data_IF_568576088889
#
_entry.id   IF_568576088889
#
_cell.length_a   1.000
_cell.length_b   1.000
_cell.length_c   1.000
_cell.angle_alpha   90.00
_cell.angle_beta   90.00
_cell.angle_gamma   90.00
#
_symmetry.space_group_name_H-M   'P 1'
#
loop_
_entity.id
_entity.type
_entity.pdbx_description
1 polymer ?
#
# COMPACT_ATOMS: atom_id res chain seq x y z
N UNK A 1 1.90 -30.39 -0.18
CA UNK A 1 0.50 -29.95 -0.18
C UNK A 1 0.41 -28.70 -0.11
N UNK A 2 -0.40 -28.36 -0.92
CA UNK A 2 -0.05 -26.30 -0.44
C UNK A 2 -1.21 -26.22 0.47
N UNK A 3 -0.78 -25.27 1.52
CA UNK A 3 -1.75 -24.54 2.33
C UNK A 3 -2.70 -23.69 1.54
N UNK A 4 -4.09 -23.66 1.69
CA UNK A 4 -4.71 -22.69 1.97
C UNK A 4 -4.64 -21.43 2.75
N UNK A 5 -4.73 -20.19 2.84
CA UNK A 5 -4.43 -18.59 3.38
C UNK A 5 -5.07 -19.01 4.80
N UNK A 6 -6.30 -19.46 5.19
CA UNK A 6 -7.05 -19.69 5.86
C UNK A 6 -6.11 -21.12 7.18
N UNK A 7 -5.80 -22.00 6.44
CA UNK A 7 -4.54 -23.07 6.92
C UNK A 7 -3.83 -22.70 7.28
N UNK A 8 -3.06 -22.00 6.37
CA UNK A 8 -1.54 -21.15 6.81
C UNK A 8 -1.73 -19.99 8.29
N UNK A 9 -3.25 -19.43 8.29
CA UNK A 9 -3.36 -18.49 9.20
C UNK A 9 -3.63 -19.50 10.52
N UNK A 10 -4.65 -20.76 10.49
CA UNK A 10 -4.75 -21.20 11.80
C UNK A 10 -3.46 -22.15 12.28
N UNK A 11 -2.74 -23.13 11.45
CA UNK A 11 -1.07 -23.08 11.71
C UNK A 11 -0.52 -22.45 12.57
N UNK A 12 -0.85 -21.02 11.75
CA UNK A 12 0.48 -20.48 12.28
C UNK A 12 -0.04 -19.93 13.62
N UNK A 13 -1.78 -19.43 14.26
CA UNK A 13 -1.98 -19.75 15.84
C UNK A 13 -1.51 -20.44 16.66
N UNK A 14 -1.36 -22.19 16.02
CA UNK A 14 -1.27 -23.13 16.67
C UNK A 14 0.36 -22.99 17.04
N UNK A 15 1.07 -22.19 16.64
CA UNK A 15 2.61 -22.34 16.87
C UNK A 15 3.41 -22.46 15.50
N UNK A 16 3.09 -22.57 14.32
CA UNK A 16 3.85 -23.48 13.63
C UNK A 16 4.67 -21.84 12.49
N UNK A 17 5.98 -22.36 12.74
CA UNK A 17 6.58 -21.12 12.10
C UNK A 17 6.67 -21.07 10.59
N UNK A 18 6.57 -22.30 10.08
CA UNK A 18 6.87 -22.33 8.63
C UNK A 18 5.47 -21.92 8.11
N UNK A 19 4.05 -21.90 8.90
CA UNK A 19 3.09 -21.29 8.31
C UNK A 19 2.95 -20.06 8.21
N UNK A 20 3.28 -18.89 9.32
CA UNK A 20 3.66 -18.18 9.20
C UNK A 20 4.63 -17.39 7.79
N UNK A 21 5.91 -18.26 8.10
CA UNK A 21 6.74 -17.53 7.13
C UNK A 21 6.49 -17.73 5.44
N UNK A 22 5.22 -18.80 5.25
CA UNK A 22 4.56 -18.96 4.10
C UNK A 22 3.58 -17.56 3.52
N UNK A 23 2.91 -16.99 5.17
CA UNK A 23 2.16 -15.79 4.96
C UNK A 23 2.79 -15.15 4.29
N UNK A 24 4.35 -14.27 5.22
CA UNK A 24 5.18 -13.87 5.32
C UNK A 24 5.92 -13.64 3.43
N UNK A 25 6.10 -14.84 3.35
CA UNK A 25 6.33 -14.93 1.40
C UNK A 25 5.25 -14.44 0.63
N UNK A 26 4.17 -14.62 1.13
CA UNK A 26 2.68 -14.53 0.18
C UNK A 26 2.67 -12.84 0.26
N UNK A 27 2.71 -12.18 1.17
CA UNK A 27 2.86 -10.77 1.72
C UNK A 27 3.92 -9.59 1.23
N UNK A 28 5.42 -10.39 1.75
CA UNK A 28 6.31 -9.03 2.24
C UNK A 28 6.38 -7.95 1.04
N UNK A 29 6.45 -8.24 -0.40
CA UNK A 29 6.77 -7.69 -1.44
C UNK A 29 5.54 -6.96 -1.63
N UNK A 30 4.37 -7.13 -1.23
CA UNK A 30 3.22 -6.23 -1.46
C UNK A 30 3.28 -4.76 -0.34
N UNK A 31 3.51 -5.57 0.71
CA UNK A 31 3.37 -4.53 1.99
C UNK A 31 4.95 -3.86 1.72
N UNK A 32 6.09 -4.35 1.42
CA UNK A 32 6.79 -3.27 0.82
C UNK A 32 6.72 -2.12 0.29
N UNK A 33 6.33 -2.83 -1.17
CA UNK A 33 5.90 -1.65 -2.08
C UNK A 33 5.00 -0.73 -1.49
N UNK A 34 3.91 -1.17 -0.76
CA UNK A 34 2.90 -0.01 0.07
C UNK A 34 3.50 0.68 0.59
N UNK A 35 4.76 0.26 1.44
CA UNK A 35 5.72 1.13 2.18
C UNK A 35 6.58 2.38 1.18
N UNK A 36 7.07 1.53 0.61
CA UNK A 36 7.97 2.24 -0.96
C UNK A 36 7.14 3.18 -1.36
N UNK A 37 6.39 3.09 -1.86
CA UNK A 37 4.90 4.34 -2.38
C UNK A 37 4.76 5.25 -2.00
N UNK A 38 4.57 5.42 -0.51
CA UNK A 38 4.08 5.82 0.55
C UNK A 38 5.29 7.42 1.23
N UNK A 39 6.24 6.24 0.85
CA UNK A 39 7.68 6.89 1.94
C UNK A 39 8.93 7.31 1.36
N UNK A 40 8.38 6.67 -0.36
CA UNK A 40 10.18 7.10 -1.48
C UNK A 40 11.32 6.87 -0.93
N UNK A 41 11.40 5.90 0.32
CA UNK A 41 13.02 5.65 1.35
C UNK A 41 12.96 4.44 1.70
N UNK A 42 13.70 3.87 0.70
CA UNK A 42 13.95 2.24 0.65
C UNK A 42 13.96 1.60 2.26
N UNK A 43 15.23 2.18 3.05
CA UNK A 43 15.46 2.11 4.50
C UNK A 43 14.39 1.83 5.24
N UNK A 44 13.21 2.53 5.27
CA UNK A 44 12.13 3.35 5.78
C UNK A 44 11.08 2.14 5.79
N UNK A 45 10.95 1.88 4.20
CA UNK A 45 9.88 0.71 3.50
C UNK A 45 10.31 -0.40 4.21
N UNK A 46 11.69 -1.09 4.06
CA UNK A 46 12.33 -1.74 4.92
C UNK A 46 11.88 -2.43 6.21
N UNK A 47 12.25 -1.31 6.84
CA UNK A 47 11.94 -1.39 8.35
C UNK A 47 10.63 -1.47 9.02
N UNK A 48 9.84 -0.68 8.56
CA UNK A 48 7.98 -0.62 8.16
C UNK A 48 7.73 -2.12 7.80
N UNK A 49 8.12 -2.73 6.92
CA UNK A 49 7.92 -4.38 6.69
C UNK A 49 7.79 -4.78 7.42
N UNK A 50 8.81 -4.85 8.13
CA UNK A 50 9.58 -6.02 8.89
C UNK A 50 8.75 -5.53 10.50
N UNK A 51 8.80 -4.79 10.88
CA UNK A 51 7.88 -4.56 11.92
C UNK A 51 6.39 -4.40 11.44
N UNK A 52 5.53 -3.98 10.19
CA UNK A 52 4.30 -4.79 10.03
C UNK A 52 4.20 -6.32 10.80
N UNK A 53 5.31 -7.00 10.32
CA UNK A 53 5.15 -8.93 10.23
C UNK A 53 5.37 -8.97 11.86
N UNK A 54 6.30 -8.11 12.09
CA UNK A 54 6.25 -8.57 13.64
C UNK A 54 4.79 -8.24 14.11
N UNK A 55 4.21 -6.75 13.90
CA UNK A 55 2.93 -6.94 14.55
C UNK A 55 1.73 -7.75 14.15
N UNK A 56 2.18 -7.94 13.00
CA UNK A 56 1.13 -8.91 12.13
C UNK A 56 1.56 -10.56 13.49
N UNK A 57 2.16 -11.01 13.81
CA UNK A 57 2.38 -12.39 14.56
C UNK A 57 2.11 -12.07 16.05
N UNK A 58 2.62 -10.77 16.31
CA UNK A 58 2.27 -11.02 17.77
C UNK A 58 0.58 -10.71 18.52
N UNK A 59 -0.07 -9.93 16.87
CA UNK A 59 -1.51 -9.81 16.77
C UNK A 59 -2.19 -10.85 16.36
N UNK A 60 -1.66 -11.92 15.55
CA UNK A 60 -2.08 -12.77 15.04
C UNK A 60 -3.33 -13.54 15.41
N UNK A 61 -3.40 -13.76 16.94
CA UNK A 61 -4.21 -14.22 17.91
C UNK A 61 -5.81 -13.05 18.01
N UNK A 62 -5.87 -12.02 17.58
CA UNK A 62 -6.50 -10.75 17.18
C UNK A 62 -7.18 -10.85 15.94
N UNK A 63 -6.98 -11.55 14.99
CA UNK A 63 -7.07 -11.53 13.42
C UNK A 63 -8.72 -12.34 13.98
N UNK A 64 -9.46 -11.87 13.41
CA UNK A 64 -10.70 -12.59 13.40
C UNK A 64 -11.74 -12.88 11.82
N UNK A 65 -11.39 -14.26 11.13
CA UNK A 65 -11.93 -13.61 9.89
C UNK A 65 -13.54 -14.05 9.27
N UNK A 66 -14.36 -13.59 10.42
CA UNK A 66 -15.52 -13.30 10.09
C UNK A 66 -15.44 -11.61 10.05
N UNK A 67 -14.56 -10.65 10.76
CA UNK A 67 -14.33 -9.67 10.54
C UNK A 67 -13.90 -9.47 9.07
N UNK A 68 -13.51 -9.60 8.44
CA UNK A 68 -12.49 -9.22 7.08
C UNK A 68 -11.25 -10.27 6.82
N UNK A 69 -11.10 -10.15 5.42
CA UNK A 69 -9.76 -10.76 4.88
C UNK A 69 -8.28 -10.57 5.49
N UNK A 70 -7.41 -11.60 5.83
CA UNK A 70 -6.64 -11.14 6.69
C UNK A 70 -5.25 -10.19 5.94
N UNK A 71 -5.80 -10.15 4.18
CA UNK A 71 -4.97 -8.96 3.98
C UNK A 71 -5.66 -7.46 4.23
N UNK A 72 -6.91 -7.61 4.42
CA UNK A 72 -7.55 -6.06 4.83
C UNK A 72 -6.96 -5.69 6.27
N UNK A 73 -6.98 -7.01 7.30
CA UNK A 73 -6.51 -6.98 8.33
C UNK A 73 -4.98 -6.38 8.61
N UNK A 74 -3.79 -7.46 7.65
CA UNK A 74 -2.02 -6.77 7.82
C UNK A 74 -2.44 -5.47 6.98
N UNK A 75 -2.52 -5.42 5.97
CA UNK A 75 -2.93 -3.65 5.77
C UNK A 75 -3.04 -2.34 6.75
N UNK A 76 -3.87 -2.54 7.31
CA UNK A 76 -4.38 -1.86 8.63
C UNK A 76 -3.46 -2.04 9.73
N UNK A 77 -2.45 -3.08 9.85
CA UNK A 77 -1.74 -2.94 10.20
C UNK A 77 -0.02 -2.23 9.72
N UNK A 78 -0.12 -2.32 8.51
CA UNK A 78 0.75 -1.63 7.90
C UNK A 78 1.05 0.10 7.87
N UNK A 79 -0.59 0.16 7.32
CA UNK A 79 -1.11 1.63 7.83
C UNK A 79 -0.65 2.04 8.95
N UNK A 80 -1.46 1.74 9.67
CA UNK A 80 -1.12 2.45 11.51
C UNK A 80 0.50 2.81 11.69
N UNK A 81 1.44 1.68 10.93
CA UNK A 81 2.55 1.62 11.30
C UNK A 81 3.53 2.91 10.86
N UNK A 82 2.79 3.07 9.25
CA UNK A 82 3.29 4.26 8.76
C UNK A 82 2.62 5.17 9.01
N UNK A 83 1.41 5.32 9.42
CA UNK A 83 0.91 7.14 10.23
C UNK A 83 1.74 7.12 11.68
N UNK A 84 1.75 6.34 12.38
CA UNK A 84 2.71 6.25 13.67
C UNK A 84 4.05 6.76 13.60
N UNK A 85 4.73 6.41 12.51
CA UNK A 85 6.24 6.68 11.66
C UNK A 85 6.46 8.36 11.31
N UNK A 86 5.37 8.44 10.47
CA UNK A 86 5.15 10.07 9.84
C UNK A 86 5.09 10.60 11.45
N UNK A 87 3.94 10.68 12.08
CA UNK A 87 3.86 11.13 13.37
C UNK A 87 4.98 11.33 14.76
N UNK A 88 5.69 10.53 14.31
CA UNK A 88 7.10 10.65 15.18
C UNK A 88 8.42 11.44 14.25
N UNK A 89 8.77 11.23 13.09
CA UNK A 89 9.12 12.29 12.43
C UNK A 89 8.72 13.69 12.34
N UNK A 90 7.62 13.98 12.46
CA UNK A 90 6.72 15.39 12.08
C UNK A 90 5.84 15.81 13.40
N UNK A 91 6.08 15.84 14.45
CA UNK A 91 4.99 15.99 15.52
C UNK A 91 4.21 17.42 15.29
N UNK A 92 4.20 18.18 14.59
CA UNK A 92 3.68 19.22 14.39
C UNK A 92 2.83 19.68 12.93
N UNK A 93 3.08 18.46 11.89
CA UNK A 93 2.24 17.84 10.42
C UNK A 93 1.14 17.30 10.95
N UNK A 94 -0.19 17.76 10.59
CA UNK A 94 -1.31 16.75 10.63
C UNK A 94 -0.61 15.61 9.41
N UNK A 95 -1.10 14.08 9.87
CA UNK A 95 -0.87 13.06 9.47
C UNK A 95 -0.69 12.79 7.88
N UNK A 96 -1.64 13.63 7.70
CA UNK A 96 -2.09 13.91 5.83
C UNK A 96 -1.41 14.56 4.76
N UNK A 97 -1.07 15.65 6.12
CA UNK A 97 0.28 16.42 4.72
C UNK A 97 1.45 16.43 5.26
N UNK A 98 2.29 15.46 6.53
CA UNK A 98 3.66 14.87 6.58
C UNK A 98 3.94 14.07 5.86
N UNK A 99 2.58 13.54 4.79
CA UNK A 99 2.90 12.08 3.79
C UNK A 99 4.14 13.32 2.17
N UNK A 100 3.90 14.04 2.39
CA UNK A 100 4.39 14.91 0.95
C UNK A 100 5.58 15.52 1.12
N UNK A 101 6.54 14.87 2.85
CA UNK A 101 7.86 15.41 2.88
C UNK A 101 8.44 14.40 3.56
N UNK A 102 8.21 13.52 3.23
CA UNK A 102 9.42 12.08 3.35
C UNK A 102 10.26 11.57 1.86
N UNK A 103 10.41 12.70 1.66
CA UNK A 103 11.70 12.67 0.15
C UNK A 103 12.73 12.61 1.10
N UNK A 104 13.45 11.45 0.49
CA UNK A 104 15.09 11.81 -0.07
C UNK A 104 15.28 11.52 -1.29
N UNK A 105 16.32 12.84 -1.48
CA UNK A 105 17.15 13.42 -2.73
C UNK A 105 17.87 12.03 -3.83
N UNK A 106 18.01 11.35 -2.25
CA UNK A 106 19.11 10.44 -2.37
C UNK A 106 18.85 8.80 -2.73
N UNK A 107 18.22 8.40 -2.72
CA UNK A 107 17.68 7.07 -3.24
C UNK A 107 17.79 6.76 -4.56
N UNK A 108 18.19 6.36 -5.12
CA UNK A 108 18.73 6.00 -6.29
C UNK A 108 20.09 4.77 -6.54
N UNK A 109 19.24 3.39 -6.46
CA UNK A 109 20.11 2.10 -6.74
C UNK A 109 19.34 1.31 -7.82
N UNK A 110 18.99 1.74 -8.89
CA UNK A 110 18.09 1.26 -9.88
C UNK A 110 18.66 2.23 -11.64
N UNK A 111 18.47 0.90 -12.39
CA UNK A 111 18.91 1.60 -13.64
C UNK A 111 18.58 2.93 -14.39
N UNK A 112 19.50 3.44 -15.19
CA UNK A 112 19.30 4.60 -15.46
C UNK A 112 17.94 5.24 -16.10
N UNK A 113 17.18 4.25 -16.90
CA UNK A 113 15.51 4.81 -17.43
C UNK A 113 14.74 4.12 -16.54
N UNK A 114 14.98 3.09 -15.92
CA UNK A 114 13.93 2.78 -14.83
C UNK A 114 13.69 3.67 -13.54
N UNK A 115 14.65 4.55 -13.37
CA UNK A 115 14.99 5.90 -12.10
C UNK A 115 14.03 7.00 -12.69
N UNK A 116 14.51 7.07 -14.19
CA UNK A 116 13.66 8.29 -15.03
C UNK A 116 11.90 8.11 -15.06
N UNK A 117 11.83 6.77 -15.29
CA UNK A 117 9.82 6.69 -14.94
C UNK A 117 9.39 6.27 -13.60
N UNK A 118 10.27 5.70 -12.98
CA UNK A 118 10.06 6.01 -11.16
C UNK A 118 9.82 7.13 -10.93
N UNK A 119 10.82 8.00 -10.56
CA UNK A 119 11.00 9.44 -10.75
C UNK A 119 9.37 10.30 -11.12
N UNK A 120 8.56 9.87 -12.21
CA UNK A 120 8.06 10.53 -12.97
C UNK A 120 6.48 10.00 -12.16
N UNK A 121 6.73 8.69 -11.88
CA UNK A 121 5.56 8.60 -11.43
C UNK A 121 5.36 9.21 -9.83
N UNK A 122 6.46 8.50 -9.21
CA UNK A 122 6.71 9.74 -7.93
C UNK A 122 6.36 10.99 -8.13
N UNK A 123 7.03 11.73 -8.97
CA UNK A 123 6.72 12.90 -9.18
C UNK A 123 4.56 13.55 -9.19
N UNK A 124 4.40 12.45 -9.74
CA UNK A 124 2.73 12.74 -10.42
C UNK A 124 2.11 11.86 -9.02
N UNK A 125 2.23 11.09 -8.23
CA UNK A 125 2.03 10.77 -6.89
C UNK A 125 2.03 11.80 -5.73
N UNK A 126 2.98 12.68 -6.09
CA UNK A 126 2.86 14.10 -4.91
C UNK A 126 1.97 14.92 -5.45
N UNK A 127 1.58 14.89 -6.85
CA UNK A 127 0.31 15.76 -7.20
C UNK A 127 -1.33 15.56 -6.40
N UNK A 128 -1.20 14.29 -5.95
CA UNK A 128 -2.32 13.82 -5.70
C UNK A 128 -1.90 14.57 -4.23
N UNK A 129 -4.03 14.16 -3.36
CA UNK A 129 -4.24 14.43 -1.80
C UNK A 129 -3.98 13.04 -1.63
N UNK A 130 -2.46 13.18 -0.11
CA UNK A 130 -2.55 11.42 0.29
C UNK A 130 -3.17 10.43 0.28
N UNK A 131 -4.90 10.80 0.87
CA UNK A 131 -5.85 9.97 0.45
C UNK A 131 -5.87 9.19 -1.10
N UNK A 132 -5.54 10.23 -1.67
CA UNK A 132 -5.85 10.10 -3.11
C UNK A 132 -4.88 9.31 -3.96
N UNK A 133 -3.84 8.85 -3.05
CA UNK A 133 -2.14 8.44 -3.23
C UNK A 133 -2.52 7.17 -3.23
N UNK A 134 -2.56 7.20 -1.82
CA UNK A 134 -3.03 5.88 -1.09
C UNK A 134 -4.09 5.04 -1.26
N UNK A 135 -5.49 5.18 -2.28
CA UNK A 135 -6.12 4.57 -3.02
C UNK A 135 -5.80 3.91 -4.30
N UNK A 136 -4.84 4.73 -4.75
CA UNK A 136 -4.17 4.46 -6.25
C UNK A 136 -3.54 3.46 -5.91
N UNK A 137 -2.20 3.47 -5.15
CA UNK A 137 -1.34 2.29 -4.37
C UNK A 137 -2.24 1.53 -4.48
N UNK A 138 -2.88 1.01 -3.96
CA UNK A 138 -3.80 -0.12 -2.86
C UNK A 138 -4.36 -0.41 -4.67
N UNK A 139 -5.24 0.01 -5.00
CA UNK A 139 -6.07 0.02 -6.37
C UNK A 139 -5.16 -0.82 -7.91
N UNK A 140 -3.50 0.32 -7.94
CA UNK A 140 -3.02 0.32 -9.24
C UNK A 140 -2.38 -1.04 -8.73
N UNK A 141 -1.25 -0.97 -7.92
CA UNK A 141 -0.36 -1.99 -7.82
C UNK A 141 -0.49 -3.03 -7.02
N UNK A 142 -1.23 -2.65 -6.17
CA UNK A 142 -1.58 -4.12 -5.23
C UNK A 142 -2.99 -4.69 -5.84
N UNK A 143 -3.05 -4.22 -6.55
CA UNK A 143 -4.74 -4.84 -7.04
C UNK A 143 -5.68 -5.24 -6.44
N UNK A 144 -6.43 -3.99 -5.64
CA UNK A 144 -7.29 -4.64 -4.64
C UNK A 144 -8.41 -4.30 -5.16
N UNK A 145 -9.03 -4.68 -4.60
CA UNK A 145 -10.85 -4.83 -5.33
C UNK A 145 -11.39 -3.55 -3.80
N UNK A 146 -12.40 -2.81 -4.55
CA UNK A 146 -13.01 -2.05 -3.81
C UNK A 146 -13.53 -1.97 -2.19
N UNK A 147 -13.92 -3.12 -2.01
CA UNK A 147 -14.57 -3.79 -1.08
C UNK A 147 -12.93 -4.52 0.04
N UNK A 148 -12.20 -4.47 -0.65
CA UNK A 148 -11.06 -4.55 0.23
C UNK A 148 -10.17 -3.15 0.94
N UNK A 149 -10.37 -2.35 -0.05
CA UNK A 149 -9.88 -1.04 -0.02
C UNK A 149 -10.53 -0.82 1.12
N UNK A 150 -12.17 -0.57 1.18
CA UNK A 150 -13.36 -0.03 1.63
C UNK A 150 -13.02 -0.23 2.86
N UNK A 151 -12.44 -2.27 3.30
CA UNK A 151 -12.28 -2.57 4.57
C UNK A 151 -11.40 -1.85 5.26
N UNK A 152 -9.67 -1.56 4.23
CA UNK A 152 -8.69 -1.15 4.62
C UNK A 152 -8.76 0.01 5.40
N UNK A 153 -9.10 0.83 4.56
CA UNK A 153 -9.42 2.62 4.77
C UNK A 153 -10.51 2.87 5.76
N UNK A 154 -11.69 1.98 5.99
CA UNK A 154 -12.66 2.04 6.67
C UNK A 154 -13.36 3.25 6.58
N UNK A 155 -13.90 2.68 5.05
CA UNK A 155 -14.50 3.69 3.61
C UNK A 155 -15.93 2.79 3.09
N UNK A 156 -16.45 3.77 2.71
CA UNK A 156 -17.79 2.75 1.90
C UNK A 156 -17.23 2.74 0.58
N UNK A 157 -17.05 1.69 -0.40
CA UNK A 157 -17.00 1.35 -1.84
C UNK A 157 -17.19 2.57 -2.59
N UNK A 158 -18.43 2.84 -2.21
CA UNK A 158 -18.61 4.20 -3.43
C UNK A 158 -17.63 5.11 -2.88
N UNK A 159 -17.22 5.46 -1.75
CA UNK A 159 -16.62 6.78 -1.26
C UNK A 159 -15.08 5.99 -2.16
N UNK A 160 -14.71 4.41 -2.17
CA UNK A 160 -13.14 4.63 -2.62
C UNK A 160 -13.36 4.92 -4.35
N UNK A 161 -14.20 4.46 -4.94
CA UNK A 161 -14.83 4.18 -6.67
C UNK A 161 -14.30 5.96 -6.93
N UNK A 162 -15.04 6.78 -6.58
CA UNK A 162 -15.24 7.88 -6.41
C UNK A 162 -13.97 8.79 -6.34
N UNK A 163 -13.00 8.58 -4.99
CA UNK A 163 -11.69 8.71 -4.81
C UNK A 163 -10.97 8.13 -5.68
N UNK A 164 -10.68 7.05 -6.27
CA UNK A 164 -9.58 6.56 -7.37
C UNK A 164 -10.08 7.40 -8.54
N UNK A 165 -11.63 7.77 -9.22
CA UNK A 165 -12.35 8.89 -10.19
C UNK A 165 -11.73 9.88 -10.01
N UNK A 166 -11.66 10.57 -8.88
CA UNK A 166 -10.74 12.32 -8.51
C UNK A 166 -9.40 12.12 -9.17
N UNK A 167 -8.85 10.89 -8.18
CA UNK A 167 -7.22 10.65 -8.28
C UNK A 167 -6.59 10.81 -9.71
N UNK A 168 -7.21 10.04 -10.73
CA UNK A 168 -7.09 9.74 -12.04
C UNK A 168 -7.37 11.09 -12.49
N UNK A 169 -8.50 11.81 -12.62
CA UNK A 169 -8.79 13.21 -12.87
C UNK A 169 -7.52 14.00 -12.57
N UNK A 170 -7.31 13.83 -11.37
CA UNK A 170 -6.45 15.16 -11.40
C UNK A 170 -4.96 14.76 -12.03
N UNK A 171 -4.71 13.33 -12.00
CA UNK A 171 -3.52 12.88 -13.02
C UNK A 171 -3.60 13.51 -14.01
N UNK A 172 -4.44 12.96 -14.85
CA UNK A 172 -5.22 13.23 -16.33
C UNK A 172 -4.86 14.79 -16.76
N UNK A 173 -4.96 15.44 -16.06
CA UNK A 173 -5.26 17.04 -16.16
C UNK A 173 -3.49 17.37 -15.62
N UNK A 174 -3.06 16.71 -14.67
CA UNK A 174 -1.87 17.65 -14.21
C UNK A 174 -0.35 16.83 -14.35
N UNK A 175 -0.62 15.52 -15.22
CA UNK A 175 0.47 14.84 -15.42
C UNK A 175 0.22 13.77 -16.44
N UNK A 176 -0.43 14.15 -17.30
CA UNK A 176 -1.28 13.78 -18.74
C UNK A 176 0.14 12.46 -18.65
N UNK A 177 1.42 12.53 -19.30
CA UNK A 177 2.32 11.11 -19.45
C UNK A 177 2.10 9.88 -18.55
N UNK A 178 2.35 10.83 -16.82
CA UNK A 178 2.24 9.80 -15.93
C UNK A 178 0.93 8.95 -16.17
N UNK A 179 -0.42 9.95 -16.24
CA UNK A 179 -1.78 9.04 -16.27
C UNK A 179 -1.64 7.80 -17.16
N UNK A 180 -0.90 8.34 -18.77
CA UNK A 180 -1.19 7.28 -19.52
C UNK A 180 0.03 6.48 -19.27
N UNK A 181 1.04 6.56 -18.89
CA UNK A 181 2.19 5.38 -18.28
C UNK A 181 1.50 4.67 -17.31
N UNK A 182 0.73 4.77 -16.01
CA UNK A 182 -0.44 4.18 -15.21
C UNK A 182 -1.36 3.29 -15.94
N UNK A 183 -1.99 4.15 -16.67
CA UNK A 183 -2.80 3.62 -17.56
C UNK A 183 -2.44 2.23 -18.50
N UNK A 184 -1.49 2.43 -19.23
CA UNK A 184 -0.76 1.13 -20.27
C UNK A 184 -0.30 0.22 -19.18
N UNK A 185 0.09 0.63 -18.04
CA UNK A 185 1.16 -0.39 -17.31
C UNK A 185 -0.52 -1.33 -16.56
N UNK A 186 -1.51 -0.82 -16.12
CA UNK A 186 -2.29 -1.61 -15.91
C UNK A 186 -3.76 -1.09 -16.68
N UNK A 187 -4.18 -2.01 -17.75
CA UNK A 187 -4.51 -1.78 -18.44
C UNK A 187 -6.41 -2.34 -17.76
N UNK A 188 -6.46 -3.36 -17.46
CA UNK A 188 -7.42 -3.55 -16.73
C UNK A 188 -8.36 -2.74 -15.89
N UNK A 189 -8.10 -1.76 -15.56
CA UNK A 189 -9.00 -0.40 -15.19
C UNK A 189 -9.13 0.47 -15.78
N UNK A 190 -8.75 0.73 -16.66
CA UNK A 190 -9.30 1.55 -17.61
C UNK A 190 -10.68 1.73 -18.62
N UNK A 191 -11.21 0.22 -18.21
CA UNK A 191 -12.52 -0.14 -18.82
C UNK A 191 -13.59 -0.16 -18.35
N UNK A 192 -13.42 0.16 -16.74
CA UNK A 192 -14.88 0.37 -16.08
C UNK A 192 -14.95 1.15 -15.03
N UNK A 193 -14.56 2.91 -15.95
CA UNK A 193 -14.86 3.90 -15.12
C UNK A 193 -15.84 4.65 -16.03
N UNK A 194 -16.67 3.99 -16.73
CA UNK A 194 -17.85 4.56 -17.44
C UNK A 194 -19.12 4.09 -16.44
#
# INVERSE_FOLDING_TARGET
>A
MSYTEPQLIQASLHGDPHAFTQLYEAYATRIYQYHYYRTFHKETAEDLTSQTFMRALERLRSYDEQKGMFSAWLYRIARNLLIDHVRATRPNVDAEDAWDMLRDPHSSSIALEQQDLLRRIETSLHLLRPEQREILILRLWDERSYEEIANILQKSEAACKMSVSRALAALREQAPLAFLVLTLSFPAYALHSS
#
